data_IF_592829375822
#
_entry.id   IF_592829375822
#
_cell.length_a   1.000
_cell.length_b   1.000
_cell.length_c   1.000
_cell.angle_alpha   90.00
_cell.angle_beta   90.00
_cell.angle_gamma   90.00
#
_symmetry.space_group_name_H-M   'P 1'
#
loop_
_entity.id
_entity.type
_entity.pdbx_description
1 polymer ?
#
# COMPACT_ATOMS: atom_id res chain seq x y z
N UNK A 1 -3.85 9.46 -12.03
CA UNK A 1 -5.04 10.02 -11.30
C UNK A 1 -4.48 11.03 -10.55
N UNK A 2 -4.85 11.87 -10.14
CA UNK A 2 -4.74 13.03 -8.38
C UNK A 2 -5.33 12.65 -7.60
N UNK A 3 -5.08 12.01 -6.58
CA UNK A 3 -5.47 11.56 -5.19
C UNK A 3 -5.07 12.47 -4.32
N UNK A 4 -5.95 13.80 -3.92
CA UNK A 4 -5.45 14.41 -3.13
C UNK A 4 -5.48 14.04 -1.59
N UNK A 5 -4.38 12.77 -1.09
CA UNK A 5 -4.38 12.13 0.31
C UNK A 5 -3.34 13.03 0.86
N UNK A 6 -4.73 13.61 2.15
CA UNK A 6 -3.38 14.47 3.12
C UNK A 6 -2.74 13.49 4.06
N UNK A 7 -1.81 14.08 4.67
CA UNK A 7 -1.45 13.63 5.71
C UNK A 7 -2.02 13.41 7.38
N UNK A 8 -1.53 12.19 7.82
CA UNK A 8 -2.62 11.71 9.22
C UNK A 8 -2.29 13.00 9.92
N UNK A 9 -1.67 13.63 9.93
CA UNK A 9 -1.92 14.99 10.92
C UNK A 9 -2.77 16.04 10.69
N UNK A 10 -3.47 16.19 9.26
CA UNK A 10 -4.51 16.70 9.02
C UNK A 10 -6.11 16.23 8.45
N UNK A 11 -5.74 14.47 7.94
CA UNK A 11 -6.91 13.99 7.97
C UNK A 11 -6.51 12.47 8.79
N UNK A 12 -7.01 12.01 9.44
CA UNK A 12 -6.78 10.69 10.44
C UNK A 12 -7.67 9.51 9.44
N UNK A 13 -8.13 9.75 8.18
CA UNK A 13 -8.93 8.42 7.38
C UNK A 13 -8.80 9.04 6.14
N UNK A 14 -8.42 10.13 5.33
CA UNK A 14 -7.55 10.21 4.38
C UNK A 14 -7.45 8.88 3.47
N UNK A 15 -6.29 8.21 4.01
CA UNK A 15 -5.49 7.22 3.42
C UNK A 15 -6.22 5.98 3.34
N UNK A 16 -6.99 5.97 4.30
CA UNK A 16 -8.04 4.61 4.13
C UNK A 16 -9.13 4.96 3.10
N UNK A 17 -9.68 5.38 2.95
CA UNK A 17 -10.87 6.11 2.06
C UNK A 17 -10.17 5.95 0.40
N UNK A 18 -9.06 6.62 0.29
CA UNK A 18 -8.45 6.66 -0.63
C UNK A 18 -7.78 5.14 -1.40
N UNK A 19 -7.33 4.33 -0.43
CA UNK A 19 -6.46 3.38 -0.28
C UNK A 19 -7.68 2.19 -1.58
N UNK A 20 -8.90 2.21 -1.52
CA UNK A 20 -9.57 1.11 -2.35
C UNK A 20 -9.31 1.76 -3.95
N UNK A 21 -10.16 3.16 -4.09
CA UNK A 21 -9.76 3.37 -5.33
C UNK A 21 -8.21 3.42 -5.63
N UNK A 22 -7.07 3.93 -5.15
CA UNK A 22 -5.72 3.78 -6.05
C UNK A 22 -5.38 2.36 -5.75
N UNK A 23 -5.65 1.25 -5.38
CA UNK A 23 -5.61 -0.17 -5.68
C UNK A 23 -6.40 -0.26 -6.71
N UNK A 24 -7.69 -0.16 -7.05
CA UNK A 24 -8.57 -0.68 -8.31
C UNK A 24 -7.68 -0.07 -9.65
N UNK A 25 -7.22 1.51 -9.06
CA UNK A 25 -6.43 2.34 -10.50
C UNK A 25 -4.95 1.31 -10.67
N UNK A 26 -4.78 1.00 -9.51
CA UNK A 26 -3.24 -0.11 -9.14
C UNK A 26 -3.12 -1.48 -10.15
N UNK A 27 -4.44 -2.05 -9.92
CA UNK A 27 -4.94 -3.57 -10.52
C UNK A 27 -5.12 -3.34 -11.68
N UNK A 28 -6.04 -2.64 -12.35
CA UNK A 28 -5.97 -1.94 -13.75
C UNK A 28 -4.67 -1.71 -14.43
N UNK A 29 -4.10 -1.16 -14.05
CA UNK A 29 -2.61 -0.79 -14.85
C UNK A 29 -1.55 -1.55 -14.60
N UNK A 30 -1.34 -2.64 -13.88
CA UNK A 30 -1.17 -3.62 -13.53
C UNK A 30 -1.20 -4.84 -14.33
N UNK A 31 -2.68 -4.82 -14.35
CA UNK A 31 -3.32 -6.33 -15.42
C UNK A 31 -3.17 -5.61 -17.11
N UNK A 32 -2.86 -4.52 -17.28
CA UNK A 32 -2.19 -3.96 -18.45
C UNK A 32 -0.67 -4.19 -18.97
N UNK A 33 0.27 -4.42 -17.63
CA UNK A 33 1.49 -4.55 -17.79
C UNK A 33 2.20 -3.11 -17.89
N UNK A 34 1.67 -1.72 -17.14
CA UNK A 34 2.21 -0.68 -17.19
C UNK A 34 2.74 -0.52 -16.05
N UNK A 35 4.08 0.29 -16.17
CA UNK A 35 4.57 0.91 -15.39
C UNK A 35 3.38 1.98 -14.02
N UNK A 36 3.61 1.95 -12.69
CA UNK A 36 3.66 2.65 -12.31
C UNK A 36 4.43 3.25 -11.46
N UNK A 37 3.98 4.65 -11.09
CA UNK A 37 4.72 5.55 -9.81
C UNK A 37 3.78 6.24 -8.97
N UNK A 38 4.47 6.08 -7.95
CA UNK A 38 3.46 6.24 -6.48
C UNK A 38 4.54 7.53 -5.86
N UNK A 39 4.04 8.37 -5.76
CA UNK A 39 4.70 10.09 -5.19
C UNK A 39 4.23 10.61 -4.35
N UNK A 40 4.58 11.25 -3.46
CA UNK A 40 3.86 12.21 -2.45
C UNK A 40 4.76 13.18 -2.05
N UNK A 41 4.29 14.35 -1.79
CA UNK A 41 5.27 15.41 -1.70
C UNK A 41 6.38 15.15 -0.83
N UNK A 42 6.54 14.19 0.25
CA UNK A 42 7.44 13.76 1.37
C UNK A 42 8.02 12.95 1.06
N UNK A 43 7.57 11.75 -0.16
CA UNK A 43 8.27 10.42 -0.08
C UNK A 43 8.20 9.71 0.34
N UNK A 44 8.19 10.21 2.12
CA UNK A 44 8.73 9.03 3.26
C UNK A 44 7.58 8.64 4.36
N UNK A 45 5.83 8.60 3.46
CA UNK A 45 5.19 7.97 4.70
C UNK A 45 3.93 7.60 3.28
N UNK A 46 3.13 8.44 3.39
CA UNK A 46 1.57 7.73 2.28
C UNK A 46 2.03 7.19 1.14
N UNK A 47 3.34 7.65 0.20
CA UNK A 47 3.87 6.73 -1.01
C UNK A 47 4.05 5.34 -0.19
N UNK A 48 4.76 5.33 0.72
CA UNK A 48 5.19 4.05 1.20
C UNK A 48 3.56 2.78 1.71
N UNK A 49 2.97 3.45 2.93
CA UNK A 49 1.59 2.92 3.06
C UNK A 49 0.97 2.65 1.60
N UNK A 50 1.01 3.23 0.93
CA UNK A 50 0.12 2.87 -0.82
C UNK A 50 0.47 1.65 -1.28
N UNK A 51 1.96 1.99 -1.48
CA UNK A 51 3.22 0.77 -2.13
C UNK A 51 2.94 -0.74 -1.39
N UNK A 52 2.82 -0.44 -0.05
CA UNK A 52 3.26 -1.50 1.05
C UNK A 52 1.61 -2.18 0.66
N UNK A 53 0.45 -1.26 0.20
CA UNK A 53 -1.47 -2.01 0.27
C UNK A 53 -0.94 -2.66 -0.87
N UNK A 54 -0.71 -1.79 -1.98
CA UNK A 54 -0.41 -2.43 -3.51
C UNK A 54 0.05 -3.93 -3.33
N UNK A 55 1.11 -3.81 -2.67
CA UNK A 55 2.17 -4.76 -2.69
C UNK A 55 1.76 -6.20 -1.85
N UNK A 56 0.57 -5.58 -0.98
CA UNK A 56 0.06 -6.67 0.00
C UNK A 56 -1.04 -7.38 -0.83
N UNK A 57 -2.17 -6.35 -1.28
CA UNK A 57 -3.09 -6.73 -2.02
C UNK A 57 -3.04 -7.49 -3.54
N UNK A 58 -1.46 -7.16 -4.09
CA UNK A 58 -2.01 -7.82 -5.37
C UNK A 58 -0.75 -8.77 -5.88
N UNK A 59 0.06 -8.69 -4.62
CA UNK A 59 1.44 -9.28 -4.97
C UNK A 59 0.63 -10.90 -4.04
N UNK A 60 1.93 -11.73 -4.22
CA UNK A 60 1.66 -13.33 -3.46
C UNK A 60 3.09 -12.43 -2.75
N UNK A 61 3.49 -13.30 -1.58
CA UNK A 61 4.93 -13.68 -0.77
C UNK A 61 6.29 -13.67 -1.65
N UNK A 62 6.02 -14.87 -2.92
CA UNK A 62 6.79 -14.51 -3.75
C UNK A 62 7.18 -13.29 -4.81
N UNK A 63 6.76 -12.13 -4.76
CA UNK A 63 6.83 -11.45 -5.07
C UNK A 63 6.06 -11.74 -6.91
N UNK A 64 5.21 -12.45 -7.14
CA UNK A 64 4.37 -12.55 -8.35
C UNK A 64 2.79 -11.87 -8.15
N UNK A 65 2.40 -10.95 -9.02
CA UNK A 65 1.59 -10.49 -9.40
C UNK A 65 0.06 -11.24 -9.76
N UNK A 66 -0.77 -11.77 -8.90
CA UNK A 66 -1.88 -12.66 -9.19
C UNK A 66 -3.17 -11.45 -8.97
N UNK A 67 -3.13 -10.37 -9.04
CA UNK A 67 -3.98 -9.62 -8.90
C UNK A 67 -4.73 -9.51 -8.02
N UNK A 68 -4.70 -9.74 -6.64
CA UNK A 68 -4.95 -10.22 -5.39
C UNK A 68 -6.12 -11.54 -5.59
N UNK A 69 -6.08 -12.40 -5.98
CA UNK A 69 -6.96 -13.83 -5.40
C UNK A 69 -6.06 -14.43 -4.15
N UNK A 70 -4.99 -13.86 -4.03
CA UNK A 70 -3.96 -14.62 -2.71
C UNK A 70 -4.77 -13.85 -1.85
N UNK A 71 -4.63 -12.62 -1.87
CA UNK A 71 -5.64 -12.03 -1.10
C UNK A 71 -7.02 -11.84 -0.29
N UNK A 72 -7.85 -12.14 -1.31
CA UNK A 72 -8.96 -12.37 -1.31
C UNK A 72 -9.18 -13.97 -0.59
N UNK A 73 -8.51 -14.84 0.00
CA UNK A 73 -8.29 -16.23 0.28
C UNK A 73 -7.50 -16.42 1.63
N UNK A 74 -6.84 -15.38 1.78
CA UNK A 74 -5.25 -15.71 2.83
C UNK A 74 -5.78 -14.02 3.62
N UNK A 75 -5.87 -14.39 5.02
CA UNK A 75 -5.62 -13.19 5.83
C UNK A 75 -4.37 -12.67 5.95
N UNK A 76 -4.14 -11.66 5.65
CA UNK A 76 -2.93 -10.97 5.66
C UNK A 76 -2.26 -11.19 7.68
N UNK A 77 -1.30 -11.54 7.96
CA UNK A 77 -0.95 -11.52 9.45
C UNK A 77 -0.15 -10.22 8.98
N UNK A 78 -0.17 -9.88 10.93
CA UNK A 78 0.71 -8.66 10.93
C UNK A 78 2.04 -8.63 10.66
N UNK A 79 2.97 -9.85 11.09
CA UNK A 79 4.14 -9.98 10.42
C UNK A 79 3.99 -10.35 9.09
N UNK A 80 3.26 -10.57 7.58
CA UNK A 80 3.65 -10.75 7.01
C UNK A 80 3.65 -9.44 6.23
N UNK A 81 2.54 -8.68 6.36
CA UNK A 81 2.95 -6.97 6.24
C UNK A 81 4.20 -6.31 6.86
N UNK A 82 4.58 -7.02 8.16
CA UNK A 82 6.06 -6.29 8.66
C UNK A 82 6.97 -6.93 7.58
N UNK A 83 7.40 -8.13 7.05
CA UNK A 83 8.12 -8.71 6.02
C UNK A 83 8.01 -7.64 4.69
N UNK A 84 6.96 -7.63 3.98
CA UNK A 84 6.98 -6.61 3.21
C UNK A 84 7.20 -5.02 3.61
N UNK A 85 7.08 -4.81 4.59
CA UNK A 85 7.69 -3.10 4.98
C UNK A 85 8.99 -3.17 4.73
N UNK A 86 9.32 -4.25 5.58
CA UNK A 86 11.09 -4.34 6.00
C UNK A 86 11.78 -3.99 4.38
N UNK A 87 10.66 -4.89 3.44
CA UNK A 87 11.64 -5.11 1.86
C UNK A 87 11.56 -3.92 1.53
N UNK A 88 10.20 -3.24 1.65
CA UNK A 88 10.36 -1.41 1.07
C UNK A 88 11.86 -0.76 1.80
N UNK A 89 11.38 -1.16 2.61
CA UNK A 89 12.54 0.27 3.27
C UNK A 89 14.23 -0.22 3.17
N UNK A 90 14.09 -1.40 2.80
CA UNK A 90 15.59 -1.73 2.34
C UNK A 90 15.82 -1.14 1.05
N UNK A 91 15.09 -0.54 -0.13
CA UNK A 91 14.70 0.06 -1.68
C UNK A 91 14.58 1.36 -1.17
N UNK A 92 14.12 2.08 0.06
CA UNK A 92 13.64 3.35 0.20
C UNK A 92 14.39 3.53 1.53
N UNK A 93 15.77 4.47 1.08
CA UNK A 93 16.58 4.95 2.31
C UNK A 93 15.79 5.52 3.41
N UNK A 94 14.54 6.69 2.96
CA UNK A 94 14.16 8.12 3.82
C UNK A 94 12.92 7.28 4.59
N UNK A 95 12.53 5.56 4.32
CA UNK A 95 10.95 4.68 4.91
C UNK A 95 11.40 5.83 6.27
N UNK A 96 9.89 6.27 5.98
CA UNK A 96 9.66 6.88 7.96
C UNK A 96 7.71 6.84 8.23
N UNK A 97 7.37 5.53 8.06
CA UNK A 97 5.97 5.25 7.79
C UNK A 97 5.56 5.77 9.52
N UNK A 98 4.92 6.67 9.28
CA UNK A 98 3.77 6.61 10.65
C UNK A 98 2.93 5.63 11.46
N UNK A 99 3.00 5.31 12.64
CA UNK A 99 2.54 4.09 13.26
C UNK A 99 1.04 4.03 12.91
N UNK A 100 0.61 5.54 12.86
CA UNK A 100 -1.01 5.64 12.48
C UNK A 100 -1.47 5.25 11.14
N UNK A 101 -0.90 5.45 9.91
CA UNK A 101 -1.21 5.24 8.66
C UNK A 101 -0.96 3.79 8.47
N UNK A 102 0.34 2.99 9.53
CA UNK A 102 0.73 1.20 9.24
C UNK A 102 -0.78 1.02 9.96
N UNK A 103 -0.91 1.52 10.99
CA UNK A 103 -2.90 0.99 11.50
C UNK A 103 -3.88 0.93 10.78
N UNK A 104 -4.16 1.65 9.87
CA UNK A 104 -4.66 2.20 8.89
C UNK A 104 -5.00 1.27 7.70
N UNK A 105 -3.58 1.12 7.19
CA UNK A 105 -3.29 0.10 6.32
C UNK A 105 -3.81 -1.11 6.52
N UNK A 106 -3.32 -1.81 7.46
CA UNK A 106 -3.37 -3.08 8.42
C UNK A 106 -5.67 -3.50 8.41
N UNK A 107 -5.88 -1.80 9.14
CA UNK A 107 -7.24 -2.08 9.33
C UNK A 107 -7.93 -1.84 7.66
N UNK A 108 -7.36 -1.32 6.75
CA UNK A 108 -8.30 -1.88 5.23
C UNK A 108 -8.02 -3.57 4.72
N UNK A 109 -6.77 -3.55 5.30
CA UNK A 109 -6.35 -5.02 4.68
C UNK A 109 -6.78 -6.49 5.28
N UNK A 110 -7.46 -5.77 6.63
CA UNK A 110 -7.90 -7.03 7.73
C UNK A 110 -9.32 -6.54 7.70
N UNK A 111 -10.13 -5.57 7.03
CA UNK A 111 -11.64 -4.99 7.39
C UNK A 111 -12.25 -5.84 5.90
#
# INVERSE_FOLDING_TARGET
>A
MHLPMVTSKFDRFSLFNNLPSALNFAKLNLSEGKTLLIWCHNGEDISLCVCLAILTSLFDDRGTFDGGRFFSDTSITKLEMWRRLVTICKYVVNARPSRGNLKQVFGFLNG
#
